data_IF_321691862722
#
_entry.id   IF_321691862722
#
_cell.length_a   1.000
_cell.length_b   1.000
_cell.length_c   1.000
_cell.angle_alpha   90.00
_cell.angle_beta   90.00
_cell.angle_gamma   90.00
#
_symmetry.space_group_name_H-M   'P 1'
#
loop_
_entity.id
_entity.type
_entity.pdbx_description
1 polymer ?
#
# COMPACT_ATOMS: atom_id res chain seq x y z
N UNK A 1 -8.81 7.03 9.57
CA UNK A 1 -7.82 7.12 9.79
C UNK A 1 -7.34 5.39 10.74
N UNK A 2 -6.46 4.59 10.29
CA UNK A 2 -6.00 3.72 10.94
C UNK A 2 -5.40 4.28 12.11
N UNK A 3 -5.44 3.64 13.24
CA UNK A 3 -4.27 3.95 14.01
C UNK A 3 -2.92 3.91 13.74
N UNK A 4 -2.05 5.03 14.10
CA UNK A 4 -1.06 5.33 14.20
C UNK A 4 0.21 4.26 13.78
N UNK A 5 0.15 3.51 14.83
CA UNK A 5 0.86 2.07 15.20
C UNK A 5 0.84 1.08 13.92
N UNK A 6 -0.31 1.07 13.80
CA UNK A 6 -0.37 0.41 12.44
C UNK A 6 0.42 0.55 11.23
N UNK A 7 0.05 1.85 11.31
CA UNK A 7 0.98 2.89 9.94
C UNK A 7 2.43 2.66 9.50
N UNK A 8 3.01 2.04 10.65
CA UNK A 8 4.30 1.84 10.64
C UNK A 8 5.08 0.77 10.37
N UNK A 9 3.87 -0.45 10.22
CA UNK A 9 4.11 -1.87 9.81
C UNK A 9 3.52 -1.63 8.39
N UNK A 10 2.59 -1.04 7.91
CA UNK A 10 2.17 -1.29 6.58
C UNK A 10 1.19 -0.12 6.41
N UNK A 11 1.94 0.50 5.05
CA UNK A 11 0.60 1.48 4.30
C UNK A 11 -0.77 0.57 3.64
N UNK A 12 -1.72 1.43 4.44
CA UNK A 12 -3.01 0.98 3.55
C UNK A 12 -3.21 2.00 2.97
N UNK A 13 -3.82 1.29 1.59
CA UNK A 13 -4.13 2.91 0.63
C UNK A 13 -6.21 2.17 0.47
N UNK A 14 -6.78 3.30 0.69
CA UNK A 14 -8.46 3.07 0.36
C UNK A 14 -8.98 2.62 -0.93
N UNK A 15 -9.57 1.53 -1.65
CA UNK A 15 -9.73 1.25 -2.61
C UNK A 15 -10.95 1.16 -3.13
N UNK A 16 -11.63 1.55 -4.48
CA UNK A 16 -13.32 1.19 -4.26
C UNK A 16 -13.65 0.11 -4.64
N UNK A 17 -14.19 -0.73 -3.60
CA UNK A 17 -14.62 -2.61 -4.49
C UNK A 17 -16.05 -2.45 -4.36
N UNK A 18 -17.08 -2.14 -5.46
CA UNK A 18 -18.11 -2.45 -5.54
C UNK A 18 -18.40 -0.66 -5.34
N UNK A 19 -19.65 -1.24 -4.28
CA UNK A 19 -20.08 -0.16 -3.87
C UNK A 19 -19.57 0.33 -2.68
N UNK A 20 -18.47 -0.54 -2.07
CA UNK A 20 -17.79 0.19 -0.66
C UNK A 20 -16.45 0.65 -0.96
N UNK A 21 -16.01 1.88 0.40
CA UNK A 21 -14.56 2.04 0.86
C UNK A 21 -14.20 1.02 1.32
N UNK A 22 -12.56 0.31 0.76
CA UNK A 22 -12.36 -0.75 1.65
C UNK A 22 -10.55 0.06 2.29
N UNK A 23 -9.68 -0.08 3.07
CA UNK A 23 -8.39 0.00 3.59
C UNK A 23 -8.16 -1.41 3.25
N UNK A 24 -6.95 -1.43 2.74
CA UNK A 24 -5.98 -2.59 2.18
C UNK A 24 -4.76 -2.75 2.14
N UNK A 25 -3.90 -3.35 2.37
CA UNK A 25 -2.69 -2.99 2.32
C UNK A 25 -2.33 -3.06 0.91
N UNK A 26 -1.16 -2.26 1.00
CA UNK A 26 -0.72 -1.64 -0.52
C UNK A 26 0.86 -2.64 -0.92
N UNK A 27 1.45 -3.55 0.17
CA UNK A 27 1.66 -4.85 -0.35
C UNK A 27 0.87 -5.99 -1.09
N UNK A 28 -0.22 -5.82 -1.14
CA UNK A 28 -0.82 -6.63 -1.79
C UNK A 28 -2.00 -6.04 -2.76
N UNK A 29 -1.10 -4.75 -3.42
CA UNK A 29 -1.83 -4.31 -4.45
C UNK A 29 -0.67 -4.48 -5.51
N UNK A 30 -1.06 -4.22 -6.26
CA UNK A 30 -0.10 -4.43 -7.94
C UNK A 30 -1.27 -2.71 -8.69
N UNK A 31 -0.06 -2.37 -9.15
CA UNK A 31 -0.55 -1.03 -10.08
C UNK A 31 -0.95 -2.09 -11.81
N UNK A 32 -1.56 -2.00 -12.28
CA UNK A 32 -2.17 -2.37 -13.56
C UNK A 32 -2.02 -1.10 -15.26
N UNK A 33 -2.72 -0.04 -14.57
CA UNK A 33 -2.59 1.32 -15.46
C UNK A 33 -2.33 2.48 -14.44
N UNK A 34 -0.73 2.04 -14.17
CA UNK A 34 -0.82 3.64 -13.24
C UNK A 34 0.50 4.43 -13.82
N UNK A 35 0.94 5.65 -13.34
CA UNK A 35 1.30 6.42 -14.13
C UNK A 35 3.19 5.82 -13.33
N UNK A 36 4.26 5.94 -13.98
CA UNK A 36 5.17 5.84 -13.58
C UNK A 36 5.53 6.19 -12.02
N UNK A 37 5.77 7.57 -11.95
CA UNK A 37 5.39 7.73 -10.50
C UNK A 37 5.32 6.98 -9.38
N UNK A 38 3.62 6.73 -9.52
CA UNK A 38 2.68 5.70 -8.85
C UNK A 38 3.47 4.42 -8.99
N UNK A 39 3.48 4.05 -9.80
CA UNK A 39 4.40 3.01 -10.12
C UNK A 39 5.48 2.14 -9.20
N UNK A 40 6.58 3.85 -9.54
CA UNK A 40 7.96 3.61 -8.38
C UNK A 40 7.62 3.48 -6.65
N UNK A 41 6.80 4.69 -6.32
CA UNK A 41 5.99 4.33 -5.32
C UNK A 41 5.72 3.24 -4.77
N UNK A 42 4.68 2.11 -5.56
CA UNK A 42 4.24 1.22 -4.72
C UNK A 42 5.95 -0.16 -5.04
N UNK A 43 6.65 -0.09 -6.16
CA UNK A 43 7.73 -0.71 -6.01
C UNK A 43 8.56 -0.81 -5.03
N UNK A 44 8.86 0.72 -4.13
CA UNK A 44 9.43 1.36 -3.34
C UNK A 44 9.30 -0.02 -2.21
N UNK A 45 7.99 0.66 -2.13
CA UNK A 45 6.81 0.17 -0.68
C UNK A 45 7.16 -1.21 -0.43
N UNK A 46 7.18 -2.56 -1.70
CA UNK A 46 7.48 -3.91 -2.11
C UNK A 46 8.94 -3.86 -1.54
N UNK A 47 9.85 -2.99 -1.66
CA UNK A 47 11.07 -3.46 -1.42
C UNK A 47 11.55 -3.52 -0.13
N UNK A 48 10.91 -1.91 0.32
CA UNK A 48 11.08 -2.02 1.82
C UNK A 48 10.09 -2.95 2.46
N UNK A 49 9.27 -3.39 2.22
CA UNK A 49 8.42 -4.73 2.95
C UNK A 49 9.58 -5.78 2.96
N UNK A 50 9.97 -6.41 1.35
CA UNK A 50 10.68 -7.50 1.26
C UNK A 50 12.08 -7.27 2.33
N UNK A 51 12.62 -6.38 2.04
CA UNK A 51 13.56 -6.35 3.15
C UNK A 51 13.66 -6.37 4.60
N UNK A 52 12.26 -6.70 5.13
CA UNK A 52 12.05 -6.89 6.63
C UNK A 52 11.90 -5.94 7.63
N UNK A 53 12.13 -4.50 6.70
CA UNK A 53 11.60 -3.70 7.62
C UNK A 53 10.54 -3.52 8.38
N UNK A 54 10.05 -4.05 9.57
CA UNK A 54 8.96 -3.75 10.37
C UNK A 54 9.80 -3.00 11.49
N UNK A 55 8.81 -2.07 11.38
CA UNK A 55 9.34 -0.74 12.35
C UNK A 55 8.09 -0.69 13.46
#
# INVERSE_FOLDING_TARGET
MAPEEECMHEMFVEIQWEKRKLAVPLSQLKGISVTDETRQAIEDWHYWVAMGYQF
#
